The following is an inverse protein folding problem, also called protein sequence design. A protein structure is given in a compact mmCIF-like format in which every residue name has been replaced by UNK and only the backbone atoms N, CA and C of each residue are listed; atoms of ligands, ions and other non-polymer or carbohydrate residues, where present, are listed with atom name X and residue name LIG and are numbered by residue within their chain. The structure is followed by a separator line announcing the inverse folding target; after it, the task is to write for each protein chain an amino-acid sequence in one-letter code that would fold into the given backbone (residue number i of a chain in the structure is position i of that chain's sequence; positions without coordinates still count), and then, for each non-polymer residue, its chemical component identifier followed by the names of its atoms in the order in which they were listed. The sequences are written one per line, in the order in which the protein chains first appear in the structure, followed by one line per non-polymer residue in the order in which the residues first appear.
data_IF_568282993428
#
_entry.id   IF_568282993428
#
_cell.length_a   1.000
_cell.length_b   1.000
_cell.length_c   1.000
_cell.angle_alpha   90.00
_cell.angle_beta   90.00
_cell.angle_gamma   90.00
#
_symmetry.space_group_name_H-M   'P 1'
#
loop_
_entity.id
_entity.type
_entity.pdbx_description
1 polymer ?
#
# COMPACT_ATOMS: atom_id res chain seq x y z
N UNK A 1 -7.48 11.22 3.81
CA UNK A 1 -7.27 10.80 3.00
C UNK A 1 -8.37 10.69 1.28
N UNK A 2 -8.85 9.55 1.45
CA UNK A 2 -9.93 9.35 0.54
C UNK A 2 -11.60 9.93 1.19
N UNK A 3 -11.70 11.18 1.66
CA UNK A 3 -12.80 11.73 1.24
C UNK A 3 -13.79 12.15 0.57
N UNK A 4 -13.00 12.14 -0.52
CA UNK A 4 -13.78 12.57 -2.09
C UNK A 4 -13.51 11.59 -2.80
N UNK A 5 -13.89 10.61 -2.41
CA UNK A 5 -13.80 9.48 -2.96
C UNK A 5 -14.70 8.58 -2.89
N UNK A 6 -15.25 8.54 -3.84
CA UNK A 6 -17.27 7.42 -3.69
C UNK A 6 -17.04 6.09 -4.38
N UNK A 7 -15.97 6.11 -4.91
CA UNK A 7 -15.63 4.29 -5.65
C UNK A 7 -14.86 3.58 -5.16
N UNK A 8 -14.96 2.68 -5.66
CA UNK A 8 -13.80 1.67 -5.26
C UNK A 8 -13.29 1.01 -6.66
N UNK A 9 -12.27 0.66 -6.52
CA UNK A 9 -11.29 0.30 -7.54
C UNK A 9 -10.72 -1.25 -7.49
N UNK A 10 -10.25 -1.62 -9.26
CA UNK A 10 -9.70 -2.95 -8.82
C UNK A 10 -8.10 -2.78 -8.71
N UNK A 11 -7.81 -1.57 -8.78
CA UNK A 11 -6.15 -1.47 -8.74
C UNK A 11 -6.04 -0.04 -7.88
N UNK A 12 -5.35 -0.06 -7.00
CA UNK A 12 -4.87 1.26 -6.47
C UNK A 12 -2.99 1.39 -6.45
N UNK A 13 -2.55 1.91 -6.90
CA UNK A 13 -1.21 2.05 -7.54
C UNK A 13 -0.77 3.34 -6.41
N UNK A 14 0.41 3.51 -5.76
CA UNK A 14 1.15 4.64 -4.58
C UNK A 14 2.83 4.27 -4.73
N UNK A 15 3.32 5.36 -5.09
CA UNK A 15 4.37 5.66 -4.44
C UNK A 15 4.80 6.59 -3.56
N UNK A 16 4.22 6.54 -2.21
CA UNK A 16 3.59 7.21 -0.99
C UNK A 16 4.60 8.22 -0.70
N UNK A 17 4.32 9.54 0.14
CA UNK A 17 4.60 10.56 0.26
C UNK A 17 5.59 10.13 1.76
N UNK A 18 6.38 9.44 1.73
CA UNK A 18 7.08 8.70 2.92
C UNK A 18 7.71 9.89 3.57
N UNK A 19 7.80 11.19 3.38
CA UNK A 19 8.75 12.25 4.10
C UNK A 19 7.16 13.09 4.91
N UNK A 20 5.92 12.74 4.51
CA UNK A 20 5.06 12.97 5.13
C UNK A 20 4.80 12.22 6.56
N UNK A 21 5.86 11.09 6.71
CA UNK A 21 6.12 10.43 7.80
C UNK A 21 4.87 9.58 8.25
N UNK A 22 5.21 8.29 9.17
CA UNK A 22 4.57 6.96 8.92
C UNK A 22 3.00 7.05 8.91
N UNK A 23 2.30 7.83 9.42
CA UNK A 23 1.16 7.75 10.01
C UNK A 23 -0.02 8.03 8.27
N UNK A 24 1.19 9.30 8.25
CA UNK A 24 0.10 9.44 6.33
C UNK A 24 0.61 8.12 5.25
N UNK A 25 1.62 7.80 5.57
CA UNK A 25 1.90 5.95 4.50
C UNK A 25 1.04 4.99 5.44
N UNK A 26 0.96 5.12 6.68
CA UNK A 26 -0.17 3.78 6.57
C UNK A 26 -1.58 4.33 6.74
N UNK A 27 -2.28 5.74 6.58
CA UNK A 27 -3.19 6.01 6.45
C UNK A 27 -3.42 5.65 4.98
N UNK A 28 -2.57 5.50 3.73
CA UNK A 28 -2.89 5.28 2.39
C UNK A 28 -3.20 3.85 2.38
N UNK A 29 -2.48 2.89 3.27
CA UNK A 29 -2.72 1.86 3.31
C UNK A 29 -4.39 0.84 3.72
N UNK A 30 -4.36 1.79 4.98
CA UNK A 30 -5.92 1.59 5.73
C UNK A 30 -6.71 1.91 4.24
N UNK A 31 -6.97 3.32 4.01
CA UNK A 31 -8.21 3.30 3.38
C UNK A 31 -8.00 2.87 1.81
N UNK A 32 -6.15 2.91 0.89
CA UNK A 32 -6.78 1.62 -0.34
C UNK A 32 -8.03 -0.04 0.26
N UNK A 33 -7.90 -0.44 1.26
CA UNK A 33 -8.81 -1.59 1.80
C UNK A 33 -9.93 -1.03 1.21
N UNK A 34 -10.38 0.03 2.12
CA UNK A 34 -11.95 0.15 2.07
C UNK A 34 -11.90 0.97 0.48
N UNK A 35 -11.52 1.00 -0.30
CA UNK A 35 -11.35 1.75 -1.36
C UNK A 35 -11.24 0.40 -3.03
N UNK A 36 -10.97 -0.48 -2.49
CA UNK A 36 -10.93 -1.52 -3.49
C UNK A 36 -12.02 -2.60 -3.37
N UNK A 37 -12.59 -3.08 -4.65
CA UNK A 37 -13.66 -4.35 -5.09
C UNK A 37 -12.99 -5.27 -4.51
N UNK A 38 -13.76 -6.04 -4.26
CA UNK A 38 -13.54 -7.36 -4.38
C UNK A 38 -12.40 -8.06 -4.75
N UNK A 39 -11.44 -9.03 -4.73
CA UNK A 39 -9.93 -8.83 -5.25
C UNK A 39 -9.08 -8.04 -5.64
N UNK A 40 -9.89 -6.50 -5.54
CA UNK A 40 -9.04 -5.54 -5.47
C UNK A 40 -7.59 -5.49 -5.60
N UNK A 41 -6.81 -4.76 -6.02
CA UNK A 41 -5.24 -5.12 -5.49
C UNK A 41 -4.36 -3.80 -5.13
N UNK A 42 -4.23 -3.67 -4.13
CA UNK A 42 -3.04 -2.74 -3.68
C UNK A 42 -1.67 -2.79 -4.34
N UNK A 43 -0.99 -1.62 -4.90
CA UNK A 43 0.21 -1.92 -5.24
C UNK A 43 1.06 -0.59 -4.80
N UNK A 44 2.35 -0.62 -4.08
CA UNK A 44 3.29 0.08 -3.80
C UNK A 44 4.71 0.05 -3.87
N UNK A 45 5.04 1.29 -3.78
CA UNK A 45 6.52 1.15 -4.41
C UNK A 45 7.18 1.58 -3.01
N UNK A 46 8.62 1.72 -2.60
CA UNK A 46 8.80 1.85 -1.43
C UNK A 46 10.57 1.77 -1.41
N UNK A 47 11.55 3.02 -0.88
CA UNK A 47 12.82 2.68 -0.99
C UNK A 47 12.87 1.70 0.37
N UNK A 48 14.05 0.53 0.16
CA UNK A 48 14.75 0.15 1.71
C UNK A 48 14.85 0.98 2.89
N UNK A 49 15.41 1.51 2.69
CA UNK A 49 15.57 2.67 3.59
C UNK A 49 14.89 3.52 4.41
N UNK A 50 13.46 3.27 3.49
CA UNK A 50 12.86 4.27 4.10
C UNK A 50 11.80 3.94 4.81
N UNK A 51 11.63 3.16 5.19
CA UNK A 51 10.63 2.10 6.37
C UNK A 51 10.35 0.90 5.26
N UNK A 52 10.55 -0.17 4.04
CA UNK A 52 10.28 -0.88 3.60
C UNK A 52 9.51 -2.10 4.24
N UNK A 53 10.41 -2.41 5.07
CA UNK A 53 9.87 -3.49 6.00
C UNK A 53 8.41 -3.07 7.41
N UNK A 54 8.17 -1.68 8.00
CA UNK A 54 7.09 -1.49 8.35
C UNK A 54 5.81 -1.16 7.36
N UNK A 55 6.63 -0.66 6.12
CA UNK A 55 5.19 -0.26 5.04
C UNK A 55 4.86 -2.21 4.73
N UNK A 56 5.94 -2.92 4.65
CA UNK A 56 5.06 -4.49 4.32
C UNK A 56 4.49 -5.15 5.34
N UNK A 57 4.60 -5.12 6.86
CA UNK A 57 3.79 -5.38 7.70
C UNK A 57 2.49 -4.68 7.66
N UNK A 58 2.27 -3.19 7.44
CA UNK A 58 1.44 -2.75 7.77
C UNK A 58 0.10 -3.21 6.59
N UNK A 59 1.11 -3.36 5.09
CA UNK A 59 -0.09 -4.28 4.47
C UNK A 59 -1.00 -5.37 4.87
N UNK A 60 0.13 -6.29 5.36
CA UNK A 60 -0.04 -8.05 5.23
C UNK A 60 -1.37 -7.54 6.84
N UNK A 61 -0.73 -6.70 8.07
CA UNK A 61 -1.73 -6.33 8.99
C UNK A 61 -3.19 -6.20 8.18
N UNK A 62 -3.45 -5.17 7.28
CA UNK A 62 -4.26 -4.63 7.15
C UNK A 62 -5.37 -5.57 6.18
N UNK A 63 -4.49 -6.25 5.13
CA UNK A 63 -4.99 -7.40 3.85
C UNK A 63 -4.77 -8.39 4.43
N UNK A 64 -4.46 -8.90 4.96
CA UNK A 64 -4.01 -10.69 5.65
C UNK A 64 -3.04 -11.06 4.37
N UNK A 65 -2.76 -10.13 3.97
CA UNK A 65 -1.38 -10.57 2.74
C UNK A 65 -0.40 -8.96 1.98
N UNK A 66 0.61 -9.96 2.04
CA UNK A 66 1.48 -9.37 1.03
C UNK A 66 2.35 -10.05 0.37
N UNK A 67 2.63 -8.98 -0.89
CA UNK A 67 3.82 -10.26 -1.69
C UNK A 67 5.01 -8.71 -2.26
N UNK A 68 6.29 -9.08 -1.95
CA UNK A 68 7.17 -8.57 -2.50
C UNK A 68 7.29 -9.10 -3.89
N UNK A 69 6.83 -8.16 -5.16
CA UNK A 69 7.17 -8.23 -6.53
C UNK A 69 8.08 -8.13 -6.82
N UNK A 70 8.82 -7.39 -6.75
CA UNK A 70 10.27 -6.50 -7.23
C UNK A 70 10.83 -5.89 -6.38
N UNK A 71 12.10 -6.40 -6.67
CA UNK A 71 13.17 -5.45 -6.12
C UNK A 71 13.81 -4.79 -7.00
N UNK A 72 14.58 -3.43 -6.77
CA UNK A 72 15.62 -2.99 -7.70
C UNK A 72 16.32 -1.86 -7.02
N UNK A 73 17.15 -1.60 -7.34
CA UNK A 73 18.18 -0.15 -6.96
C UNK A 73 17.55 0.36 -5.56
N UNK A 74 17.66 -0.55 -4.70
CA UNK A 74 17.10 -0.01 -3.37
C UNK A 74 15.96 -0.21 -3.00
N UNK A 75 14.82 0.12 -4.31
CA UNK A 75 13.43 0.08 -4.02
C UNK A 75 12.82 -1.47 -4.07
N UNK A 76 11.63 -1.27 -3.50
CA UNK A 76 10.55 -2.60 -3.60
C UNK A 76 9.39 -2.52 -4.05
N UNK A 77 8.76 -3.63 -4.43
CA UNK A 77 7.28 -2.83 -5.25
C UNK A 77 6.48 -4.06 -4.03
N UNK A 78 5.34 -3.82 -3.44
CA UNK A 78 4.65 -4.50 -3.02
C UNK A 78 3.66 -4.68 -3.36
N UNK A 79 2.50 -5.78 -3.18
CA UNK A 79 1.14 -6.07 -3.52
C UNK A 79 0.36 -6.77 -2.82
N UNK A 80 -1.04 -6.27 -2.60
CA UNK A 80 -1.70 -7.05 -1.63
C UNK A 80 -2.96 -7.36 -2.20
N UNK A 81 -4.35 -7.74 -2.25
CA UNK A 81 -5.40 -8.05 -2.27
C UNK A 81 -6.10 -8.16 -1.25
N UNK A 82 -7.70 -7.55 -1.61
CA UNK A 82 -8.77 -7.35 -0.86
C UNK A 82 -9.69 -8.88 -1.10
N UNK A 83 -9.34 -9.86 -0.02
CA UNK A 83 -10.16 -11.05 0.34
C UNK A 83 -11.08 -11.08 0.78
#
# INVERSE_FOLDING_TARGET
LFGNVDSEFDFIISNPPVRAGKAVVHGIVDGAFWHLEANGELWMVIQKKQGAPSLYKKIEEVFGNAETVARAKGYHVFRARKL
#
